data_IF_009639634010
#
_entry.id   IF_009639634010
#
_cell.length_a   1.000
_cell.length_b   1.000
_cell.length_c   1.000
_cell.angle_alpha   90.00
_cell.angle_beta   90.00
_cell.angle_gamma   90.00
#
_symmetry.space_group_name_H-M   'P 1'
#
loop_
_entity.id
_entity.type
_entity.pdbx_description
1 polymer ?
#
# COMPACT_ATOMS: atom_id res chain seq x y z
N UNK A 1 -34.87 32.00 -6.06
CA UNK A 1 -33.66 30.50 -6.55
C UNK A 1 -32.30 31.63 -6.97
N UNK A 2 -32.71 32.40 -8.47
CA UNK A 2 -31.61 32.64 -9.66
C UNK A 2 -30.32 33.54 -8.67
N UNK A 3 -31.03 34.39 -7.84
CA UNK A 3 -29.68 35.27 -6.91
C UNK A 3 -29.09 34.36 -6.11
N UNK A 4 -29.31 33.31 -5.31
CA UNK A 4 -28.88 32.57 -4.60
C UNK A 4 -27.80 31.94 -5.11
N UNK A 5 -27.92 31.01 -6.18
CA UNK A 5 -27.19 30.22 -7.71
C UNK A 5 -26.12 31.43 -7.89
N UNK A 6 -25.95 32.07 -8.36
CA UNK A 6 -25.12 33.09 -8.91
C UNK A 6 -24.48 33.51 -8.00
N UNK A 7 -24.78 33.99 -6.62
CA UNK A 7 -23.72 33.80 -5.41
C UNK A 7 -22.96 32.87 -5.21
N UNK A 8 -23.65 31.62 -4.97
CA UNK A 8 -22.90 30.48 -4.54
C UNK A 8 -22.04 30.06 -6.03
N UNK A 9 -22.53 29.95 -6.72
CA UNK A 9 -21.49 29.88 -8.37
C UNK A 9 -20.04 30.98 -8.36
N UNK A 10 -20.43 32.02 -7.59
CA UNK A 10 -19.57 33.25 -8.09
C UNK A 10 -19.11 33.02 -6.78
N UNK A 11 -19.16 32.52 -5.63
CA UNK A 11 -18.33 32.39 -4.44
C UNK A 11 -17.44 31.22 -4.97
N UNK A 12 -17.90 29.97 -5.18
CA UNK A 12 -17.01 28.78 -5.55
C UNK A 12 -16.00 28.96 -6.82
N UNK A 13 -16.50 29.60 -7.59
CA UNK A 13 -15.56 30.13 -8.29
C UNK A 13 -14.24 30.83 -8.19
N UNK A 14 -14.59 32.01 -7.50
CA UNK A 14 -13.39 32.51 -6.60
C UNK A 14 -12.86 31.49 -5.61
N UNK A 15 -12.90 30.25 -5.04
CA UNK A 15 -12.38 29.69 -4.42
C UNK A 15 -11.43 28.26 -5.61
N UNK A 16 -11.88 28.27 -6.19
CA UNK A 16 -11.29 27.05 -7.50
C UNK A 16 -10.35 27.81 -7.97
N UNK A 17 -10.52 29.23 -8.43
CA UNK A 17 -9.30 29.99 -9.07
C UNK A 17 -8.33 30.10 -8.65
N UNK A 18 -8.16 30.60 -7.09
CA UNK A 18 -7.27 30.73 -5.89
C UNK A 18 -6.65 29.04 -5.56
N UNK A 19 -7.59 28.18 -5.83
CA UNK A 19 -6.49 26.40 -5.90
C UNK A 19 -6.21 26.26 -6.91
N UNK A 20 -6.92 26.54 -8.35
CA UNK A 20 -6.04 26.35 -9.58
C UNK A 20 -4.76 27.59 -9.47
N UNK A 21 -4.76 28.63 -9.36
CA UNK A 21 -3.30 29.45 -9.25
C UNK A 21 -2.70 28.57 -7.99
N UNK A 22 -2.72 28.00 -7.32
CA UNK A 22 -2.18 27.30 -6.27
C UNK A 22 -1.29 26.17 -6.60
N UNK A 23 -1.84 25.30 -7.04
CA UNK A 23 -1.66 24.34 -8.30
C UNK A 23 -0.82 24.48 -9.51
N UNK A 24 -0.78 25.55 -9.81
CA UNK A 24 -0.08 25.89 -11.50
C UNK A 24 1.11 26.85 -10.60
N UNK A 25 1.25 27.39 -9.77
CA UNK A 25 2.67 28.31 -9.35
C UNK A 25 3.53 27.46 -8.29
N UNK A 26 2.95 26.21 -7.50
CA UNK A 26 3.55 25.13 -7.10
C UNK A 26 4.95 24.33 -7.75
N UNK A 27 5.95 24.49 -7.56
CA UNK A 27 7.43 24.13 -7.97
C UNK A 27 7.08 22.81 -7.34
N UNK A 28 7.03 21.25 -7.92
CA UNK A 28 7.42 20.17 -7.75
C UNK A 28 8.39 19.52 -7.81
N UNK A 29 8.77 18.63 -7.08
CA UNK A 29 10.06 17.56 -7.98
C UNK A 29 9.15 17.16 -9.48
N UNK A 30 10.34 16.73 -9.98
CA UNK A 30 9.67 15.55 -11.30
C UNK A 30 9.03 14.87 -11.49
N UNK A 31 9.03 14.19 -10.24
CA UNK A 31 8.28 12.78 -9.57
C UNK A 31 6.76 12.74 -9.70
N UNK A 32 6.28 14.21 -9.21
CA UNK A 32 5.13 14.59 -9.23
C UNK A 32 4.20 15.34 -9.92
N UNK A 33 4.61 15.31 -11.31
CA UNK A 33 4.72 16.01 -12.63
C UNK A 33 3.54 15.74 -12.66
N UNK A 34 3.02 14.31 -13.55
CA UNK A 34 2.00 13.74 -13.53
C UNK A 34 0.66 13.93 -13.14
N UNK A 35 0.77 13.64 -11.62
CA UNK A 35 0.24 14.01 -10.40
C UNK A 35 -0.49 15.43 -10.28
N UNK A 36 0.72 16.54 -10.79
CA UNK A 36 0.10 18.07 -10.76
C UNK A 36 -0.66 18.34 -12.31
N UNK A 37 -0.23 17.47 -13.13
CA UNK A 37 -0.73 17.61 -14.37
C UNK A 37 -2.22 16.87 -14.04
N UNK A 38 -2.37 15.91 -13.50
CA UNK A 38 -4.04 15.21 -13.52
C UNK A 38 -4.87 16.03 -12.34
N UNK A 39 -4.00 16.61 -11.67
CA UNK A 39 -4.99 18.03 -10.76
C UNK A 39 -5.23 19.16 -11.54
N UNK A 40 -4.67 19.54 -12.36
CA UNK A 40 -4.97 20.64 -12.80
C UNK A 40 -5.68 20.39 -14.17
N UNK A 41 -5.78 19.03 -14.44
CA UNK A 41 -7.12 18.85 -15.53
C UNK A 41 -8.09 18.76 -14.76
N UNK A 42 -8.74 17.85 -13.62
CA UNK A 42 -9.32 17.88 -12.58
C UNK A 42 -10.12 19.44 -12.22
N UNK A 43 -9.27 19.97 -11.78
CA UNK A 43 -9.78 21.32 -11.57
C UNK A 43 -10.05 22.15 -12.86
N UNK A 44 -9.31 22.48 -13.79
CA UNK A 44 -9.83 23.22 -15.29
C UNK A 44 -11.26 22.48 -15.25
N UNK A 45 -11.28 21.34 -15.69
CA UNK A 45 -12.99 20.38 -15.85
C UNK A 45 -14.14 20.92 -14.76
N UNK A 46 -14.04 21.31 -13.60
CA UNK A 46 -14.39 21.65 -12.28
C UNK A 46 -15.02 23.34 -12.72
N UNK A 47 -14.35 23.68 -13.34
CA UNK A 47 -13.69 25.68 -13.65
C UNK A 47 -15.06 25.22 -15.01
N UNK A 48 -15.03 24.62 -15.98
CA UNK A 48 -15.84 24.21 -17.27
C UNK A 48 -17.20 24.42 -16.69
N UNK A 49 -17.61 23.00 -16.37
CA UNK A 49 -19.03 22.40 -15.84
C UNK A 49 -19.53 23.96 -15.01
N UNK A 50 -18.63 24.54 -14.29
CA UNK A 50 -19.36 25.68 -13.17
C UNK A 50 -19.32 26.71 -14.05
N UNK A 51 -18.72 27.14 -14.75
CA UNK A 51 -18.95 27.90 -16.12
C UNK A 51 -20.49 27.45 -17.20
N UNK A 52 -20.22 26.50 -17.26
CA UNK A 52 -21.84 25.65 -17.91
C UNK A 52 -22.77 26.12 -17.03
N UNK A 53 -22.96 25.74 -15.50
CA UNK A 53 -23.74 26.02 -14.60
C UNK A 53 -24.24 27.63 -14.71
N UNK A 54 -23.32 28.73 -14.83
CA UNK A 54 -23.27 30.20 -14.80
C UNK A 54 -24.50 30.67 -15.55
N UNK A 55 -24.11 29.76 -16.48
CA UNK A 55 -24.72 30.47 -18.49
C UNK A 55 -26.05 30.00 -18.03
N UNK A 56 -26.56 28.81 -17.32
CA UNK A 56 -27.61 28.46 -17.28
C UNK A 56 -28.53 29.02 -16.05
N UNK A 57 -27.94 29.31 -15.18
CA UNK A 57 -28.39 30.00 -14.33
C UNK A 57 -29.02 31.58 -14.81
N UNK A 58 -27.78 32.33 -15.59
CA UNK A 58 -28.28 33.62 -16.32
C UNK A 58 -29.38 33.47 -17.21
N UNK A 59 -30.06 32.50 -17.98
CA UNK A 59 -30.65 32.22 -18.99
C UNK A 59 -32.32 32.63 -18.23
N UNK A 60 -32.64 32.55 -16.87
CA UNK A 60 -33.70 32.89 -16.33
C UNK A 60 -34.81 31.71 -15.96
N UNK A 61 -34.18 30.53 -16.27
CA UNK A 61 -35.32 29.33 -16.66
C UNK A 61 -35.68 28.98 -15.37
N UNK A 62 -37.01 29.38 -14.55
CA UNK A 62 -37.01 28.67 -13.33
C UNK A 62 -36.88 27.07 -12.87
N UNK A 63 -37.75 26.70 -14.03
CA UNK A 63 -37.87 25.25 -14.14
C UNK A 63 -36.50 24.13 -13.55
N UNK A 64 -35.55 24.78 -14.38
CA UNK A 64 -33.98 23.69 -14.31
C UNK A 64 -33.36 24.50 -12.91
N UNK A 65 -33.96 25.21 -12.09
CA UNK A 65 -33.10 25.47 -11.08
C UNK A 65 -32.42 24.60 -10.06
N UNK A 66 -33.52 23.64 -9.86
CA UNK A 66 -33.71 22.52 -9.05
C UNK A 66 -32.47 21.90 -9.61
N UNK A 67 -32.40 21.35 -10.66
CA UNK A 67 -30.67 20.62 -11.63
C UNK A 67 -29.76 21.45 -11.24
N UNK A 68 -29.75 22.52 -11.97
CA UNK A 68 -28.75 23.06 -11.63
C UNK A 68 -28.44 23.24 -10.02
N UNK A 69 -29.12 23.56 -9.12
CA UNK A 69 -28.45 23.19 -7.78
C UNK A 69 -28.17 22.04 -7.37
N UNK A 70 -28.83 20.94 -7.77
CA UNK A 70 -28.35 19.44 -7.96
C UNK A 70 -26.57 19.82 -8.58
N UNK A 71 -26.72 19.54 -9.45
CA UNK A 71 -25.40 19.59 -10.52
C UNK A 71 -24.28 20.44 -9.59
N UNK A 72 -24.69 21.95 -8.62
CA UNK A 72 -23.31 22.40 -8.52
C UNK A 72 -23.10 21.53 -6.93
N UNK A 73 -23.96 21.12 -6.21
CA UNK A 73 -23.43 20.89 -5.19
C UNK A 73 -22.93 19.45 -5.25
N UNK A 74 -23.07 18.53 -6.35
CA UNK A 74 -22.24 17.08 -6.96
C UNK A 74 -20.45 18.02 -7.04
N UNK A 75 -20.57 19.64 -7.96
CA UNK A 75 -19.31 19.59 -8.37
C UNK A 75 -18.50 19.99 -6.99
N UNK A 76 -19.23 21.09 -5.91
CA UNK A 76 -18.90 21.25 -4.65
C UNK A 76 -17.86 19.88 -3.85
N UNK A 77 -19.04 18.82 -3.91
CA UNK A 77 -18.48 17.64 -3.38
C UNK A 77 -16.92 17.27 -4.10
N UNK A 78 -17.29 17.27 -5.07
CA UNK A 78 -15.83 16.59 -6.08
C UNK A 78 -14.73 17.47 -5.59
N UNK A 79 -14.80 18.97 -5.96
CA UNK A 79 -13.75 20.06 -5.46
C UNK A 79 -13.47 19.41 -4.01
N UNK A 80 -14.22 19.69 -3.05
CA UNK A 80 -13.79 18.94 -1.23
C UNK A 80 -13.50 18.34 -1.63
N UNK A 81 -13.22 16.71 -1.88
CA UNK A 81 -12.42 15.22 -2.50
C UNK A 81 -10.88 15.98 -2.51
N UNK A 82 -10.90 16.88 -3.60
CA UNK A 82 -10.02 16.98 -4.78
C UNK A 82 -9.37 17.89 -3.66
N UNK A 83 -9.75 18.96 -2.94
CA UNK A 83 -8.89 19.85 -2.15
C UNK A 83 -8.40 19.39 -0.53
N UNK A 84 -9.25 18.44 -0.20
CA UNK A 84 -9.02 17.77 1.22
C UNK A 84 -8.14 16.48 1.33
N UNK A 85 -8.22 16.06 0.36
CA UNK A 85 -7.83 14.67 0.35
C UNK A 85 -6.10 14.37 -0.75
N UNK A 86 -5.92 15.13 -1.56
CA UNK A 86 -4.86 15.36 -2.83
C UNK A 86 -4.15 16.56 -3.11
N UNK A 87 -4.49 17.54 -3.14
CA UNK A 87 -4.10 18.86 -2.68
C UNK A 87 -2.95 18.66 -1.34
N UNK A 88 -3.42 18.41 -0.71
CA UNK A 88 -2.46 18.40 0.41
C UNK A 88 -1.00 17.21 0.17
N UNK A 89 -1.29 16.50 -0.75
CA UNK A 89 0.06 15.69 -1.62
C UNK A 89 1.29 16.47 -2.29
N UNK A 90 -0.02 17.63 -3.13
CA UNK A 90 1.04 18.58 -3.42
C UNK A 90 1.51 19.96 -3.29
N UNK A 91 0.60 20.01 -2.04
CA UNK A 91 1.33 21.51 -1.41
C UNK A 91 2.00 21.26 -0.17
N UNK A 92 1.80 20.00 0.54
CA UNK A 92 2.75 19.64 1.69
C UNK A 92 4.27 18.77 0.94
N UNK A 93 4.18 19.13 -0.15
CA UNK A 93 5.83 18.18 -0.78
C UNK A 93 6.93 18.90 -0.24
N UNK A 94 8.10 18.11 0.74
CA UNK A 94 9.06 18.64 1.08
C UNK A 94 10.32 17.81 0.84
N UNK A 95 11.95 18.83 1.01
CA UNK A 95 12.53 18.28 0.43
C UNK A 95 13.32 16.80 0.90
N UNK A 96 12.63 16.43 1.91
CA UNK A 96 13.15 15.00 2.48
C UNK A 96 11.77 14.10 1.88
N UNK A 97 11.24 14.37 0.87
CA UNK A 97 10.45 13.65 0.14
C UNK A 97 11.34 12.76 -0.99
N UNK A 98 11.99 13.50 -1.25
CA UNK A 98 13.05 13.19 -2.55
C UNK A 98 13.43 12.10 -2.84
N UNK A 99 14.01 11.26 -1.77
CA UNK A 99 14.26 9.93 -2.04
C UNK A 99 13.36 8.93 -2.51
N UNK A 100 12.03 8.61 -1.12
CA UNK A 100 11.41 8.35 -1.21
C UNK A 100 10.26 8.58 -2.97
N UNK A 101 9.98 9.65 -3.12
CA UNK A 101 9.61 10.14 -4.67
C UNK A 101 10.57 9.83 -5.57
N UNK A 102 11.59 9.52 -5.51
CA UNK A 102 12.23 9.02 -6.66
C UNK A 102 12.46 7.25 -6.91
N UNK A 103 12.45 6.77 -5.45
CA UNK A 103 12.25 5.25 -5.29
C UNK A 103 10.44 5.14 -6.15
N UNK A 104 9.63 5.62 -5.45
CA UNK A 104 8.46 5.50 -5.96
C UNK A 104 8.24 5.83 -7.88
N UNK A 105 9.02 6.73 -8.36
CA UNK A 105 8.96 6.95 -9.45
C UNK A 105 9.48 6.01 -10.28
N UNK A 106 10.46 5.30 -9.66
CA UNK A 106 11.72 4.28 -9.86
C UNK A 106 10.36 2.82 -10.38
N UNK A 107 9.69 2.32 -9.37
CA UNK A 107 9.11 1.52 -8.90
C UNK A 107 7.76 1.63 -9.99
N UNK A 108 6.72 2.25 -10.07
CA UNK A 108 5.71 2.44 -11.05
C UNK A 108 6.55 2.78 -12.27
N UNK A 109 7.78 3.05 -12.47
CA UNK A 109 8.00 3.02 -14.14
C UNK A 109 8.55 2.46 -14.21
N UNK A 110 9.11 1.05 -13.59
CA UNK A 110 9.44 -0.43 -13.78
C UNK A 110 8.72 -1.52 -14.16
N UNK A 111 7.40 -1.26 -13.83
CA UNK A 111 6.33 -1.74 -14.00
C UNK A 111 5.10 -1.70 -14.76
N UNK A 112 4.71 -2.08 -16.26
CA UNK A 112 3.71 -1.33 -17.51
C UNK A 112 2.66 -1.15 -16.42
N UNK A 113 2.18 -1.68 -15.70
CA UNK A 113 0.79 -1.23 -15.17
C UNK A 113 0.52 0.33 -14.52
N UNK A 114 1.17 0.10 -14.03
CA UNK A 114 1.86 1.36 -13.39
C UNK A 114 2.94 2.63 -13.67
N UNK A 115 3.25 2.52 -14.67
CA UNK A 115 4.38 3.50 -15.31
C UNK A 115 3.81 5.08 -15.67
N UNK A 116 2.56 5.17 -15.66
CA UNK A 116 1.43 6.20 -15.91
C UNK A 116 0.64 6.70 -15.15
N UNK A 117 0.91 5.72 -13.68
CA UNK A 117 0.29 5.86 -12.88
C UNK A 117 0.64 7.42 -11.69
N UNK A 118 -0.44 8.05 -11.69
CA UNK A 118 -0.07 9.37 -10.91
C UNK A 118 -0.01 9.01 -9.36
N UNK A 119 0.87 9.33 -8.88
CA UNK A 119 1.32 9.39 -7.13
C UNK A 119 1.47 10.23 -6.34
N UNK A 120 1.42 10.22 -5.25
CA UNK A 120 1.73 11.11 -4.41
C UNK A 120 2.17 10.65 -2.42
N UNK A 121 3.09 11.13 -1.76
CA UNK A 121 2.97 10.86 -0.43
C UNK A 121 2.11 11.75 0.39
N UNK A 122 1.72 11.29 1.70
CA UNK A 122 1.43 11.62 2.85
C UNK A 122 2.16 11.14 3.94
N UNK A 123 2.05 12.08 5.07
CA UNK A 123 2.86 11.19 6.06
C UNK A 123 1.57 10.46 6.99
N UNK A 124 2.31 9.66 7.86
CA UNK A 124 1.16 8.57 8.17
C UNK A 124 2.16 7.30 8.75
N UNK A 125 1.58 6.43 8.94
CA UNK A 125 2.14 4.94 9.23
C UNK A 125 2.10 4.21 7.69
N UNK A 126 3.32 3.33 7.34
CA UNK A 126 2.87 2.60 6.30
C UNK A 126 1.75 1.73 6.10
N UNK A 127 1.20 2.66 4.67
CA UNK A 127 -0.34 2.08 4.36
C UNK A 127 -0.24 2.91 2.65
N UNK A 128 -1.17 2.74 1.83
CA UNK A 128 -1.69 2.64 0.87
C UNK A 128 -3.23 3.11 0.67
N UNK A 129 -3.58 4.13 -0.27
CA UNK A 129 -5.24 4.25 -0.62
C UNK A 129 -4.93 3.63 -2.72
N UNK A 130 -5.02 2.30 -2.65
CA UNK A 130 -4.64 1.78 -3.60
C UNK A 130 -6.30 2.37 -5.08
N UNK A 131 -5.96 3.31 -5.40
CA UNK A 131 -7.13 3.53 -6.40
C UNK A 131 -6.97 3.28 -8.03
N UNK A 132 -7.58 2.77 -8.75
CA UNK A 132 -7.10 2.41 -10.32
C UNK A 132 -8.06 3.51 -11.07
N UNK A 133 -8.74 4.19 -10.35
CA UNK A 133 -8.95 5.71 -11.29
C UNK A 133 -8.54 6.93 -10.69
N UNK A 134 -8.06 6.95 -9.56
CA UNK A 134 -7.87 7.83 -9.14
C UNK A 134 -6.06 7.86 -8.57
N UNK A 135 -5.14 9.07 -7.95
CA UNK A 135 -3.62 8.68 -8.45
C UNK A 135 -3.65 7.83 -6.82
N UNK A 136 -2.85 7.44 -6.50
CA UNK A 136 -2.21 6.58 -5.64
C UNK A 136 -1.67 7.18 -4.56
N UNK A 137 -2.11 6.95 -3.15
CA UNK A 137 -1.96 8.03 -2.16
C UNK A 137 -0.97 6.98 -0.99
N UNK A 138 0.30 7.45 -1.01
CA UNK A 138 0.49 6.59 -0.19
C UNK A 138 1.26 7.30 1.15
N UNK A 139 1.01 6.62 2.46
CA UNK A 139 1.09 7.20 3.66
C UNK A 139 2.36 6.55 4.31
N UNK A 140 3.47 7.42 5.29
CA UNK A 140 4.60 6.62 5.19
C UNK A 140 4.93 7.56 6.61
N UNK A 141 5.68 6.90 7.43
CA UNK A 141 6.42 7.87 8.48
C UNK A 141 7.50 8.73 7.69
N UNK A 142 7.54 9.84 7.91
CA UNK A 142 8.49 10.41 8.13
C UNK A 142 9.90 10.37 8.07
N UNK A 143 10.36 9.41 9.36
CA UNK A 143 11.73 8.76 9.12
C UNK A 143 12.09 8.21 8.68
N UNK A 144 11.17 7.22 8.35
CA UNK A 144 11.53 6.03 7.57
C UNK A 144 11.48 6.25 5.89
N UNK A 145 11.15 7.60 5.10
CA UNK A 145 11.28 7.67 4.13
C UNK A 145 12.34 8.85 3.93
N UNK A 146 13.44 8.89 5.25
CA UNK A 146 14.92 8.97 4.73
C UNK A 146 15.99 7.96 4.78
N UNK A 147 15.57 6.55 4.97
CA UNK A 147 16.34 5.83 5.34
C UNK A 147 16.17 4.64 4.12
N UNK A 148 17.16 4.20 3.12
CA UNK A 148 17.10 3.31 2.49
C UNK A 148 16.97 1.72 3.41
N UNK A 149 17.44 2.04 4.29
CA UNK A 149 16.78 0.31 5.07
C UNK A 149 15.35 -0.08 5.53
N UNK A 150 14.77 1.29 5.10
CA UNK A 150 13.16 0.77 5.20
C UNK A 150 12.39 0.82 3.66
N UNK A 151 13.05 1.56 2.72
CA UNK A 151 12.64 1.30 1.01
C UNK A 151 12.05 0.40 0.80
N UNK A 152 12.45 -0.88 1.04
CA UNK A 152 11.84 -1.95 0.82
C UNK A 152 10.22 -2.42 1.05
N UNK A 153 10.16 -1.49 2.32
CA UNK A 153 8.72 -1.92 2.81
C UNK A 153 7.79 -1.14 1.68
N UNK A 154 8.28 -0.09 0.89
CA UNK A 154 7.38 0.06 0.05
C UNK A 154 7.25 -0.55 -1.22
N UNK A 155 7.69 -1.55 -1.29
CA UNK A 155 7.30 -3.13 -2.13
C UNK A 155 6.19 -3.72 -1.94
N UNK A 156 5.80 -3.78 -0.83
CA UNK A 156 4.71 -4.40 -0.11
C UNK A 156 3.62 -3.53 0.18
N UNK A 157 3.55 -2.04 -0.36
CA UNK A 157 2.55 -1.62 -0.36
C UNK A 157 1.98 -1.16 -2.27
N UNK A 158 3.09 -1.53 -2.71
CA UNK A 158 3.14 -1.78 -4.19
C UNK A 158 1.86 -2.73 -4.37
N UNK A 159 2.13 -3.64 -4.12
CA UNK A 159 1.26 -5.57 -3.54
C UNK A 159 0.09 -4.63 -3.98
N UNK A 160 -0.52 -3.90 -2.64
CA UNK A 160 -2.13 -3.58 -2.50
C UNK A 160 -2.71 -3.00 -3.79
N UNK A 161 -1.70 -1.79 -4.40
CA UNK A 161 -2.09 -1.56 -5.80
C UNK A 161 -2.29 -2.71 -7.14
N UNK A 162 -1.06 -3.45 -7.04
CA UNK A 162 -1.42 -4.91 -8.05
C UNK A 162 -2.88 -5.67 -7.67
N UNK A 163 -2.86 -5.71 -6.56
CA UNK A 163 -4.03 -6.55 -5.97
C UNK A 163 -5.50 -5.86 -6.09
N UNK A 164 -5.41 -5.00 -6.10
CA UNK A 164 -6.66 -3.46 -6.35
C UNK A 164 -6.77 -3.15 -7.83
N UNK A 165 -6.16 -3.37 -8.79
CA UNK A 165 -5.99 -3.76 -10.27
C UNK A 165 -5.93 -4.84 -10.91
N UNK A 166 -5.84 -5.91 -10.49
CA UNK A 166 -6.35 -7.31 -10.77
C UNK A 166 -7.41 -7.99 -9.63
N UNK A 167 -8.29 -6.67 -9.41
CA UNK A 167 -9.10 -7.39 -7.97
C UNK A 167 -10.02 -8.41 -8.72
N UNK A 168 -10.64 -8.36 -9.60
CA UNK A 168 -11.44 -9.60 -10.26
C UNK A 168 -11.05 -10.81 -10.13
N UNK A 169 -9.59 -10.76 -10.76
CA UNK A 169 -8.89 -12.18 -10.87
C UNK A 169 -7.87 -12.74 -9.27
N UNK A 170 -7.81 -12.11 -8.62
CA UNK A 170 -7.61 -11.90 -7.17
C UNK A 170 -8.71 -12.54 -6.31
N UNK A 171 -9.66 -11.94 -6.26
CA UNK A 171 -10.86 -11.95 -5.64
C UNK A 171 -11.30 -13.45 -6.06
N UNK A 172 -11.23 -14.23 -7.25
CA UNK A 172 -11.55 -15.65 -7.80
C UNK A 172 -10.39 -16.08 -6.86
N UNK A 173 -9.25 -16.02 -6.66
CA UNK A 173 -8.37 -16.86 -6.28
C UNK A 173 -8.71 -16.95 -5.05
N UNK A 174 -8.84 -15.65 -4.25
CA UNK A 174 -9.08 -15.87 -2.56
C UNK A 174 -10.45 -16.78 -2.50
N UNK A 175 -11.77 -16.57 -3.05
CA UNK A 175 -12.62 -17.09 -3.22
C UNK A 175 -12.50 -18.76 -3.42
N UNK A 176 -11.63 -19.20 -4.52
CA UNK A 176 -11.51 -20.81 -4.64
C UNK A 176 -10.83 -21.51 -3.07
N UNK A 177 -9.39 -19.92 -2.32
CA UNK A 177 -9.06 -20.99 -1.58
C UNK A 177 -10.07 -20.92 -0.21
N UNK A 178 -10.79 -19.57 0.09
CA UNK A 178 -11.67 -19.93 1.16
C UNK A 178 -12.57 -21.31 1.23
N UNK A 179 -13.16 -21.55 -0.44
CA UNK A 179 -13.99 -22.31 -0.32
C UNK A 179 -13.28 -23.91 0.20
N UNK A 180 -12.02 -24.16 -0.31
CA UNK A 180 -11.29 -25.12 -0.07
C UNK A 180 -11.13 -25.37 1.98
N UNK A 181 -11.11 -23.97 2.44
CA UNK A 181 -10.45 -23.61 4.14
C UNK A 181 -11.60 -24.21 4.69
N UNK A 182 -12.73 -23.78 4.22
CA UNK A 182 -14.36 -24.33 4.69
C UNK A 182 -14.87 -25.71 4.74
N UNK A 183 -13.93 -26.51 3.88
CA UNK A 183 -14.11 -27.61 3.80
C UNK A 183 -13.14 -28.53 4.85
N UNK A 184 -12.01 -27.59 5.00
CA UNK A 184 -10.91 -28.12 6.39
C UNK A 184 -11.79 -27.83 7.67
N UNK A 185 -12.28 -27.08 8.18
CA UNK A 185 -12.90 -26.23 9.19
C UNK A 185 -14.12 -27.11 9.34
N UNK A 186 -14.61 -27.13 8.66
CA UNK A 186 -16.37 -27.79 8.92
C UNK A 186 -16.52 -29.07 9.46
N UNK A 187 -17.17 -28.99 10.85
CA UNK A 187 -16.88 -30.25 11.56
C UNK A 187 -18.29 -31.33 10.69
N UNK A 188 -17.26 -32.83 10.59
CA UNK A 188 -17.04 -33.86 9.71
C UNK A 188 -18.65 -34.61 10.43
N UNK A 189 -19.04 -34.77 12.23
CA UNK A 189 -19.25 -35.25 12.68
C UNK A 189 -20.65 -34.46 13.58
N UNK A 190 -21.83 -34.07 13.70
CA UNK A 190 -22.37 -33.68 14.60
C UNK A 190 -22.65 -34.18 16.22
N UNK A 191 -22.17 -33.77 16.84
CA UNK A 191 -22.39 -34.00 18.66
C UNK A 191 -23.54 -33.66 19.09
N UNK A 192 -23.72 -32.29 18.66
CA UNK A 192 -25.07 -31.52 19.23
C UNK A 192 -25.54 -30.57 18.13
N UNK A 193 -27.03 -30.23 17.71
CA UNK A 193 -27.18 -28.86 16.90
C UNK A 193 -26.74 -27.89 17.17
N UNK A 194 -26.39 -27.21 18.75
CA UNK A 194 -26.00 -26.37 19.29
C UNK A 194 -24.29 -26.08 19.18
N UNK A 195 -23.44 -27.30 19.56
CA UNK A 195 -22.30 -27.03 19.43
C UNK A 195 -21.90 -26.91 17.67
N UNK A 196 -22.46 -27.99 17.13
CA UNK A 196 -22.73 -27.24 15.33
C UNK A 196 -22.66 -26.19 14.85
N UNK A 197 -23.76 -25.11 15.43
CA UNK A 197 -23.60 -24.50 15.02
C UNK A 197 -22.66 -23.05 15.44
N UNK A 198 -22.10 -23.30 16.73
CA UNK A 198 -21.15 -22.52 17.45
C UNK A 198 -19.73 -22.93 16.62
N UNK A 199 -19.33 -24.14 16.44
CA UNK A 199 -18.28 -24.48 15.35
C UNK A 199 -18.13 -23.77 13.76
N UNK A 200 -19.59 -24.07 13.34
CA UNK A 200 -19.86 -23.47 12.37
C UNK A 200 -19.56 -21.89 11.55
N UNK A 201 -20.19 -21.07 13.17
CA UNK A 201 -20.17 -20.01 12.92
C UNK A 201 -18.58 -19.18 13.35
N UNK A 202 -17.93 -20.27 14.16
CA UNK A 202 -16.69 -19.79 14.02
C UNK A 202 -15.35 -19.81 12.83
N UNK A 203 -16.09 -21.12 12.24
CA UNK A 203 -15.44 -21.76 11.29
C UNK A 203 -15.34 -20.23 9.85
N UNK A 204 -16.86 -19.97 9.68
CA UNK A 204 -17.22 -18.65 9.29
C UNK A 204 -16.14 -17.78 9.34
N UNK A 205 -16.25 -17.06 10.95
CA UNK A 205 -15.40 -15.97 10.71
C UNK A 205 -13.98 -16.20 10.70
N UNK A 206 -13.46 -17.20 10.57
CA UNK A 206 -11.80 -18.10 10.42
C UNK A 206 -11.58 -17.46 8.52
N UNK A 207 -12.82 -18.19 8.15
CA UNK A 207 -12.83 -18.37 6.64
C UNK A 207 -12.72 -16.52 6.26
N UNK A 208 -13.77 -16.02 6.58
CA UNK A 208 -13.75 -14.75 5.81
C UNK A 208 -12.55 -13.46 6.60
N UNK A 209 -11.84 -13.94 7.81
CA UNK A 209 -10.49 -13.09 8.33
C UNK A 209 -9.41 -13.46 7.36
N UNK A 210 -9.59 -14.18 6.41
CA UNK A 210 -8.73 -15.05 5.76
C UNK A 210 -8.49 -14.24 4.19
N UNK A 211 -9.59 -13.59 4.06
CA UNK A 211 -9.45 -12.88 3.05
C UNK A 211 -8.81 -11.88 3.06
N UNK A 212 -8.71 -10.81 4.23
CA UNK A 212 -7.70 -9.61 4.29
C UNK A 212 -6.54 -10.91 4.27
N UNK A 213 -6.31 -11.40 5.04
CA UNK A 213 -4.84 -12.35 5.80
C UNK A 213 -4.21 -12.76 4.30
N UNK A 214 -4.94 -13.26 3.18
CA UNK A 214 -4.10 -13.41 1.63
C UNK A 214 -3.63 -12.29 1.21
N UNK A 215 -4.42 -10.97 1.26
CA UNK A 215 -3.88 -9.78 0.46
C UNK A 215 -2.51 -9.46 1.08
N UNK A 216 -2.57 -9.35 2.73
CA UNK A 216 -1.44 -9.02 2.88
C UNK A 216 -0.05 -9.84 2.73
N UNK A 217 -0.48 -11.29 3.00
CA UNK A 217 0.53 -12.27 2.25
C UNK A 217 1.10 -12.14 1.02
N UNK A 218 0.00 -11.84 0.02
CA UNK A 218 0.44 -11.66 -1.14
C UNK A 218 1.19 -10.08 -1.42
N UNK A 219 0.78 -9.31 -0.51
CA UNK A 219 1.71 -7.88 -0.60
C UNK A 219 2.97 -7.95 -0.16
N UNK A 220 3.37 -9.18 1.09
CA UNK A 220 4.62 -9.81 1.40
C UNK A 220 5.15 -10.37 0.33
N UNK A 221 4.54 -11.34 -0.60
CA UNK A 221 5.63 -12.17 -1.36
C UNK A 221 5.74 -11.27 -2.51
N UNK A 222 5.05 -9.95 -3.16
CA UNK A 222 5.09 -9.20 -4.00
C UNK A 222 6.42 -8.23 -3.50
N UNK A 223 6.48 -8.04 -2.38
CA UNK A 223 7.65 -7.24 -1.23
C UNK A 223 9.41 -8.14 -1.45
N UNK A 224 9.09 -9.73 -1.58
CA UNK A 224 10.34 -10.51 -1.63
C UNK A 224 10.46 -10.96 -3.30
N UNK A 225 9.27 -10.74 -4.13
CA UNK A 225 9.66 -10.98 -5.31
C UNK A 225 10.66 -9.75 -5.97
N UNK A 226 10.18 -8.63 -5.21
CA UNK A 226 11.12 -7.23 -5.77
C UNK A 226 12.19 -6.80 -5.01
N UNK A 227 12.16 -7.26 -3.48
CA UNK A 227 13.31 -6.74 -2.92
C UNK A 227 14.34 -8.08 -2.58
N UNK A 228 14.04 -9.45 -2.58
CA UNK A 228 14.57 -10.40 -2.12
C UNK A 228 14.47 -10.09 -0.62
N UNK A 229 15.94 -10.86 -0.23
CA UNK A 229 16.21 -10.77 1.19
C UNK A 229 16.50 -9.30 1.68
N UNK A 230 16.12 -8.28 1.22
CA UNK A 230 16.49 -6.90 1.68
C UNK A 230 15.01 -6.12 2.32
N UNK A 231 13.38 -6.81 1.40
CA UNK A 231 12.65 -6.95 2.07
C UNK A 231 12.49 -7.64 3.44
N UNK A 232 12.49 -8.74 3.43
CA UNK A 232 12.97 -9.51 4.41
C UNK A 232 13.30 -8.84 5.70
N UNK A 233 14.84 -8.46 5.53
CA UNK A 233 15.36 -7.72 6.53
C UNK A 233 14.15 -6.65 7.44
N UNK A 234 14.37 -5.57 6.24
CA UNK A 234 13.47 -4.62 6.60
C UNK A 234 12.34 -4.69 7.43
N UNK A 235 11.20 -5.47 6.70
CA UNK A 235 10.03 -6.00 7.78
C UNK A 235 10.68 -6.63 8.92
N UNK A 236 11.55 -7.44 9.09
CA UNK A 236 11.75 -7.97 10.60
C UNK A 236 12.68 -6.46 11.11
N UNK A 237 13.23 -5.67 10.76
CA UNK A 237 13.91 -4.72 11.52
C UNK A 237 12.85 -3.70 11.82
N UNK A 238 11.61 -3.61 11.07
CA UNK A 238 10.51 -2.67 11.60
C UNK A 238 9.64 -3.43 12.57
N UNK A 239 9.25 -4.18 12.64
CA UNK A 239 8.28 -5.44 13.25
C UNK A 239 9.00 -6.10 14.59
N UNK A 240 10.53 -5.93 14.61
CA UNK A 240 11.07 -6.38 16.02
C UNK A 240 11.13 -4.76 17.44
N UNK A 241 11.36 -4.00 16.43
CA UNK A 241 10.72 -2.60 17.50
C UNK A 241 9.54 -2.22 17.81
N UNK A 242 8.16 -2.75 17.81
CA UNK A 242 6.96 -2.95 18.24
C UNK A 242 6.81 -3.81 18.97
N UNK A 243 7.78 -4.28 20.25
CA UNK A 243 7.77 -5.47 20.89
C UNK A 243 6.81 -6.26 20.87
N UNK A 244 6.10 -6.76 22.36
CA UNK A 244 5.38 -8.56 22.38
C UNK A 244 4.28 -8.40 21.10
N UNK A 245 3.38 -7.12 20.84
CA UNK A 245 2.13 -7.32 20.22
C UNK A 245 2.65 -7.41 18.68
N UNK A 246 4.20 -7.47 18.34
CA UNK A 246 4.45 -7.88 16.80
C UNK A 246 4.57 -9.17 17.12
N UNK A 247 4.48 -10.20 18.11
CA UNK A 247 4.68 -11.86 18.20
C UNK A 247 3.74 -12.46 18.85
N UNK A 248 2.83 -11.98 19.36
CA UNK A 248 1.37 -12.63 19.91
C UNK A 248 0.24 -11.91 19.81
N UNK A 249 -0.65 -12.10 18.95
CA UNK A 249 -2.21 -11.84 19.60
C UNK A 249 -3.21 -12.47 20.23
N UNK A 250 -3.96 -12.06 21.58
CA UNK A 250 -4.95 -12.92 21.95
C UNK A 250 -6.34 -13.48 20.76
N UNK A 251 -6.74 -14.56 21.13
CA UNK A 251 -7.54 -15.49 19.88
C UNK A 251 -8.21 -14.17 19.34
N UNK A 252 -9.22 -13.76 20.42
CA UNK A 252 -10.17 -12.54 20.00
C UNK A 252 -9.98 -11.37 19.08
N UNK A 253 -8.28 -11.05 18.73
CA UNK A 253 -7.78 -10.34 18.02
C UNK A 253 -7.57 -10.58 16.90
N UNK A 254 -8.10 -11.48 16.48
CA UNK A 254 -7.70 -12.49 15.50
C UNK A 254 -8.73 -12.20 14.36
N UNK A 255 -10.19 -12.21 14.94
CA UNK A 255 -11.50 -12.16 14.26
C UNK A 255 -11.64 -11.42 13.61
N UNK A 256 -11.57 -10.97 12.24
CA UNK A 256 -12.50 -9.89 11.36
C UNK A 256 -10.62 -9.26 11.22
N UNK A 257 -9.78 -8.96 12.02
CA UNK A 257 -8.34 -8.71 11.55
C UNK A 257 -7.96 -8.68 10.47
N UNK A 258 -7.30 -7.23 9.83
CA UNK A 258 -6.94 -7.28 8.48
C UNK A 258 -5.68 -7.37 8.01
N UNK A 259 -4.94 -7.77 9.50
CA UNK A 259 -3.40 -8.69 9.22
C UNK A 259 -3.27 -9.90 9.74
N UNK A 260 -2.16 -10.65 9.08
CA UNK A 260 -1.98 -12.04 9.79
C UNK A 260 -0.96 -11.78 11.06
N UNK A 261 -1.13 -12.76 11.83
CA UNK A 261 0.22 -12.51 12.98
C UNK A 261 1.26 -12.88 12.48
N UNK A 262 2.29 -11.86 12.91
CA UNK A 262 3.14 -11.39 12.27
C UNK A 262 4.54 -12.61 11.72
N UNK A 263 4.26 -13.29 12.97
CA UNK A 263 5.17 -15.07 12.66
C UNK A 263 4.61 -15.76 11.33
N UNK A 264 3.35 -15.60 11.40
CA UNK A 264 2.32 -16.36 9.93
C UNK A 264 3.35 -15.62 8.74
N UNK A 265 3.12 -14.37 8.64
CA UNK A 265 3.79 -13.30 7.96
C UNK A 265 5.55 -13.70 7.51
N UNK A 266 6.23 -13.93 8.41
CA UNK A 266 7.65 -14.20 8.44
C UNK A 266 7.60 -16.15 7.94
N UNK A 267 7.19 -16.98 7.82
CA UNK A 267 6.77 -18.23 7.95
C UNK A 267 6.86 -18.19 6.23
N UNK A 268 5.92 -17.30 5.78
CA UNK A 268 5.66 -17.56 4.32
C UNK A 268 6.46 -16.51 3.80
N UNK A 269 6.93 -15.62 3.86
CA UNK A 269 8.01 -14.69 3.40
C UNK A 269 9.99 -15.88 3.27
N UNK A 270 10.09 -16.62 4.19
CA UNK A 270 10.85 -17.35 4.36
C UNK A 270 10.50 -18.88 3.89
N UNK A 271 9.67 -18.89 3.39
CA UNK A 271 9.76 -20.04 2.16
C UNK A 271 9.46 -19.47 0.98
N UNK A 272 9.03 -18.21 0.39
CA UNK A 272 9.25 -17.97 -0.52
C UNK A 272 10.66 -17.33 -0.74
N UNK A 273 11.47 -16.68 0.07
CA UNK A 273 12.62 -16.51 0.22
C UNK A 273 13.63 -18.22 -0.45
N UNK A 274 13.04 -19.08 0.14
CA UNK A 274 13.92 -20.44 -0.44
C UNK A 274 13.44 -20.43 -1.73
N UNK A 275 11.88 -20.56 -2.39
CA UNK A 275 11.95 -20.80 -3.46
C UNK A 275 12.70 -19.91 -4.80
N UNK A 276 12.98 -18.91 -3.88
CA UNK A 276 14.10 -17.54 -4.49
C UNK A 276 15.40 -18.54 -4.61
N UNK A 277 16.09 -19.00 -4.17
CA UNK A 277 17.45 -19.62 -3.75
C UNK A 277 18.02 -18.92 -2.39
N UNK A 278 17.38 -18.19 -2.05
CA UNK A 278 18.18 -17.15 -0.42
C UNK A 278 17.98 -18.13 0.66
N UNK A 279 18.31 -19.75 0.53
CA UNK A 279 18.48 -20.61 1.61
C UNK A 279 19.14 -20.03 3.12
N UNK A 280 20.27 -19.59 2.76
CA UNK A 280 21.08 -19.39 4.24
C UNK A 280 20.25 -17.66 4.69
N UNK A 281 19.75 -16.91 3.60
CA UNK A 281 19.13 -15.92 4.63
C UNK A 281 17.91 -15.67 5.69
N UNK A 282 16.98 -17.03 4.26
CA UNK A 282 15.78 -17.49 5.03
C UNK A 282 16.00 -18.26 6.37
N UNK A 283 17.00 -18.98 6.54
CA UNK A 283 17.53 -19.86 7.53
C UNK A 283 18.15 -18.55 8.87
N UNK A 284 18.91 -17.91 8.67
CA UNK A 284 18.75 -16.26 9.88
C UNK A 284 17.86 -16.16 10.00
N UNK A 285 16.90 -15.56 8.87
CA UNK A 285 15.62 -14.45 9.55
C UNK A 285 15.06 -15.77 10.09
N UNK A 286 14.70 -16.98 9.60
CA UNK A 286 13.82 -17.91 10.79
C UNK A 286 14.53 -17.97 12.58
N UNK A 287 15.90 -18.36 12.28
CA UNK A 287 16.53 -18.49 13.25
C UNK A 287 16.36 -16.95 14.24
N UNK A 288 16.44 -15.71 13.80
CA UNK A 288 16.42 -14.69 14.33
C UNK A 288 14.87 -14.83 15.16
N UNK A 289 14.18 -14.89 14.08
CA UNK A 289 12.69 -15.06 14.90
C UNK A 289 12.00 -15.84 15.91
N UNK A 290 13.01 -17.11 15.79
CA UNK A 290 12.95 -17.74 16.90
C UNK A 290 13.55 -17.47 18.37
N UNK A 291 14.58 -16.76 18.11
CA UNK A 291 15.42 -16.46 19.16
C UNK A 291 14.58 -15.29 20.08
N UNK A 292 14.30 -14.23 19.60
CA UNK A 292 12.93 -13.45 20.16
C UNK A 292 11.82 -14.07 20.82
N UNK A 293 11.29 -14.93 20.02
CA UNK A 293 10.03 -15.71 20.04
C UNK A 293 10.22 -15.95 21.67
N UNK A 294 11.37 -16.81 21.95
CA UNK A 294 11.83 -17.48 23.27
C UNK A 294 11.97 -16.70 24.12
N UNK A 295 12.64 -15.48 23.70
CA UNK A 295 13.46 -15.02 24.61
C UNK A 295 11.84 -13.80 25.29
N UNK A 296 10.83 -13.59 24.39
CA UNK A 296 9.74 -12.85 24.99
C UNK A 296 8.48 -13.76 25.83
N UNK A 297 8.76 -15.36 25.40
CA UNK A 297 7.98 -15.87 25.79
C UNK A 297 6.68 -15.93 25.20
N UNK A 298 6.35 -15.89 23.94
CA UNK A 298 5.12 -15.35 22.47
C UNK A 298 5.23 -16.68 22.53
N UNK A 299 3.80 -18.09 22.36
CA UNK A 299 3.58 -18.51 22.23
C UNK A 299 3.25 -18.90 20.48
N UNK A 300 3.99 -20.14 20.03
CA UNK A 300 3.18 -20.22 18.45
C UNK A 300 1.96 -20.94 18.80
N UNK A 301 1.14 -19.80 18.76
CA UNK A 301 -0.39 -20.60 19.19
C UNK A 301 -1.28 -19.57 17.80
N UNK A 302 -1.95 -20.11 17.16
CA UNK A 302 -3.11 -19.65 15.90
C UNK A 302 -3.96 -19.85 16.22
N UNK A 303 -4.85 -20.23 16.93
CA UNK A 303 -6.23 -20.96 17.22
C UNK A 303 -7.22 -21.15 16.62
N UNK A 304 -6.20 -22.26 15.83
CA UNK A 304 -6.97 -22.38 14.65
C UNK A 304 -7.21 -21.94 13.35
N UNK A 305 -6.83 -20.70 13.35
CA UNK A 305 -6.70 -19.95 12.20
C UNK A 305 -5.26 -20.26 11.11
N UNK A 306 -4.58 -21.03 11.25
CA UNK A 306 -3.53 -21.66 10.54
C UNK A 306 -3.70 -22.92 10.97
N UNK A 307 -3.07 -24.13 10.18
CA UNK A 307 -2.65 -25.04 10.07
C UNK A 307 -2.13 -25.75 9.33
N UNK A 308 -1.08 -26.80 9.72
CA UNK A 308 0.02 -26.91 8.11
C UNK A 308 -0.67 -27.66 7.25
N UNK A 309 -1.86 -28.17 7.38
CA UNK A 309 -3.03 -28.86 6.82
C UNK A 309 -2.89 -28.40 5.01
N UNK A 310 -3.57 -27.45 5.55
CA UNK A 310 -3.88 -26.38 4.27
C UNK A 310 -2.57 -25.12 3.68
N UNK A 311 -1.54 -25.50 4.30
CA UNK A 311 -0.38 -24.30 4.41
C UNK A 311 -0.25 -24.27 2.44
N UNK A 312 -0.06 -25.39 1.90
CA UNK A 312 0.21 -25.16 0.52
C UNK A 312 -0.87 -25.18 -0.29
N UNK A 313 -2.27 -24.67 -0.05
CA UNK A 313 -3.29 -24.17 -0.83
C UNK A 313 -3.03 -22.79 -0.35
N UNK A 314 -2.74 -22.37 0.61
CA UNK A 314 -2.55 -20.75 0.76
C UNK A 314 -0.84 -20.47 -0.14
N UNK A 315 0.07 -21.41 -0.20
CA UNK A 315 0.98 -21.26 -0.57
C UNK A 315 0.72 -21.06 -2.13
N UNK A 316 0.14 -21.85 -2.68
CA UNK A 316 -0.51 -22.50 -4.18
C UNK A 316 -1.64 -20.68 -4.86
N UNK A 317 -2.12 -20.46 -3.41
CA UNK A 317 -2.92 -19.44 -4.05
C UNK A 317 -2.24 -17.61 -4.20
N UNK A 318 -0.74 -17.60 -3.46
CA UNK A 318 0.05 -16.31 -3.36
C UNK A 318 0.82 -16.88 -4.29
N UNK A 319 1.16 -17.87 -5.12
CA UNK A 319 1.67 -18.45 -6.62
C UNK A 319 0.84 -17.49 -7.79
N UNK A 320 -0.40 -18.10 -7.60
CA UNK A 320 -0.84 -17.59 -8.57
C UNK A 320 -1.24 -16.56 -8.55
N UNK A 321 -1.98 -15.97 -8.26
CA UNK A 321 -1.77 -14.40 -7.61
C UNK A 321 -0.18 -13.70 -8.18
N UNK A 322 0.34 -14.07 -7.78
CA UNK A 322 2.22 -13.25 -8.18
C UNK A 322 2.10 -13.86 -9.69
N UNK A 323 1.69 -14.57 -10.14
CA UNK A 323 2.17 -14.77 -11.67
C UNK A 323 0.87 -13.93 -12.32
N UNK A 324 -0.57 -13.54 -12.18
CA UNK A 324 -1.52 -12.58 -12.33
C UNK A 324 -1.00 -11.04 -11.85
N UNK A 325 -0.20 -11.16 -11.33
CA UNK A 325 0.43 -9.51 -10.98
C UNK A 325 1.61 -9.13 -11.70
N UNK A 326 2.76 -10.54 -11.91
CA UNK A 326 3.48 -10.09 -12.38
C UNK A 326 4.26 -9.07 -11.94
N UNK A 327 4.78 -9.18 -10.42
CA UNK A 327 5.60 -7.83 -10.27
C UNK A 327 7.00 -7.53 -10.77
N UNK A 328 7.83 -7.20 -10.29
CA UNK A 328 9.34 -6.93 -10.63
C UNK A 328 9.97 -7.93 -10.00
N UNK A 329 11.00 -8.45 -10.65
CA UNK A 329 11.44 -9.35 -10.33
C UNK A 329 12.71 -9.12 -9.59
N UNK A 330 13.10 -10.05 -8.36
CA UNK A 330 14.97 -9.61 -7.30
C UNK A 330 16.05 -9.59 -8.80
N UNK A 331 15.67 -10.94 -9.51
CA UNK A 331 16.73 -11.64 -10.56
C UNK A 331 17.02 -10.38 -11.45
N UNK A 332 15.71 -9.77 -11.61
CA UNK A 332 16.30 -9.01 -13.33
C UNK A 332 17.43 -7.50 -12.45
N UNK A 333 17.69 -7.32 -11.10
CA UNK A 333 18.61 -6.74 -11.25
C UNK A 333 19.64 -6.80 -10.42
N UNK A 334 20.12 -8.38 -10.12
CA UNK A 334 21.17 -8.85 -9.45
C UNK A 334 22.55 -8.59 -11.06
N UNK A 335 22.30 -8.27 -11.93
CA UNK A 335 23.15 -7.96 -12.70
C UNK A 335 23.31 -6.39 -12.65
N UNK A 336 23.19 -5.51 -12.42
CA UNK A 336 23.38 -4.07 -11.94
C UNK A 336 22.84 -3.46 -10.49
N UNK A 337 24.43 -3.53 -10.23
CA UNK A 337 24.20 -2.88 -8.92
C UNK A 337 24.25 -1.19 -8.94
N UNK A 338 23.97 -0.65 -9.94
CA UNK A 338 23.40 0.83 -9.44
C UNK A 338 22.73 0.79 -9.31
N UNK A 339 21.18 0.11 -9.56
CA UNK A 339 19.64 -0.09 -9.30
C UNK A 339 19.56 0.02 -7.77
N UNK A 340 17.98 0.53 -7.91
CA UNK A 340 17.70 0.89 -6.33
C UNK A 340 17.96 -0.53 -5.80
N UNK A 341 17.41 -1.41 -5.95
CA UNK A 341 17.58 -2.58 -5.98
C UNK A 341 18.90 -2.84 -5.20
N UNK A 342 20.19 -2.82 -5.90
CA UNK A 342 21.57 -2.46 -5.97
C UNK A 342 21.77 -2.11 -4.65
N UNK A 343 21.72 -1.06 -4.62
CA UNK A 343 21.58 0.59 -3.64
C UNK A 343 21.38 0.01 -2.40
N UNK A 344 20.17 -0.33 -2.37
CA UNK A 344 19.93 -1.06 -1.03
C UNK A 344 19.82 -2.23 -0.67
N UNK A 345 20.38 -2.88 -1.21
CA UNK A 345 21.50 -4.27 -0.86
C UNK A 345 22.56 -4.01 -0.54
N UNK A 346 23.12 -2.50 -1.08
CA UNK A 346 24.76 -2.18 -0.41
C UNK A 346 24.35 -1.59 0.81
N UNK A 347 23.20 -0.59 1.44
CA UNK A 347 22.83 -0.24 2.19
C UNK A 347 23.03 -1.05 3.37
N UNK A 348 22.25 -2.45 2.98
CA UNK A 348 22.13 -3.41 4.12
C UNK A 348 23.21 -3.98 4.60
N UNK A 349 24.20 -4.35 3.69
CA UNK A 349 25.72 -4.40 3.82
C UNK A 349 26.78 -3.83 4.73
N UNK A 350 26.80 -2.21 4.23
CA UNK A 350 27.22 -1.49 5.17
C UNK A 350 26.70 -1.30 6.51
N UNK A 351 25.12 -1.66 6.89
CA UNK A 351 24.62 -1.58 7.90
C UNK A 351 25.17 -2.96 8.37
N UNK A 352 25.30 -3.59 8.25
CA UNK A 352 25.44 -5.04 8.86
C UNK A 352 27.19 -5.11 8.91
N UNK A 353 27.77 -4.57 8.29
CA UNK A 353 29.36 -4.53 8.81
C UNK A 353 29.67 -3.41 9.74
N UNK A 354 29.49 -2.25 9.51
CA UNK A 354 29.41 -1.23 10.63
C UNK A 354 28.13 -0.19 10.78
N UNK A 355 27.41 -0.77 11.78
CA UNK A 355 26.23 -0.36 12.09
C UNK A 355 26.11 1.32 12.78
N UNK A 356 27.64 1.63 13.24
CA UNK A 356 28.05 3.25 14.00
C UNK A 356 28.16 3.90 12.80
N UNK A 357 28.72 3.44 11.90
CA UNK A 357 29.35 4.96 10.73
C UNK A 357 28.35 4.38 9.57
N UNK A 358 26.98 3.17 9.98
CA UNK A 358 26.17 3.43 8.95
C UNK A 358 25.65 5.04 8.62
N UNK A 359 25.29 5.78 9.50
CA UNK A 359 24.58 7.06 9.37
C UNK A 359 25.33 7.90 8.43
N UNK A 360 26.53 8.02 7.95
CA UNK A 360 27.29 9.01 7.78
C UNK A 360 27.64 8.30 6.24
N UNK A 361 27.65 7.16 6.02
CA UNK A 361 27.39 6.35 4.72
C UNK A 361 25.94 6.78 4.02
N UNK A 362 25.19 6.38 4.44
CA UNK A 362 23.75 6.84 4.28
C UNK A 362 23.24 8.18 4.00
N UNK A 363 23.72 9.40 4.95
CA UNK A 363 23.86 10.64 4.73
C UNK A 363 24.43 10.92 2.73
N UNK A 364 25.64 10.78 3.15
CA UNK A 364 26.59 10.84 2.16
C UNK A 364 25.92 10.20 0.67
N UNK A 365 25.53 9.14 0.61
CA UNK A 365 25.28 8.87 -0.54
C UNK A 365 23.35 9.02 -1.27
N UNK A 366 22.20 8.99 0.00
CA UNK A 366 21.80 9.35 0.10
C UNK A 366 21.24 11.48 -0.61
N UNK A 367 22.75 12.19 -0.47
CA UNK A 367 22.80 13.26 -0.71
C UNK A 367 22.97 13.10 -2.16
N UNK A 368 24.23 12.47 -2.66
CA UNK A 368 24.20 12.22 -3.90
C UNK A 368 22.63 12.38 -5.25
N UNK A 369 21.99 10.87 -4.34
CA UNK A 369 20.76 10.81 -5.01
C UNK A 369 20.12 11.98 -5.24
N UNK A 370 19.68 12.80 -4.08
CA UNK A 370 18.90 13.79 -4.38
C UNK A 370 19.22 14.95 -4.61
N UNK A 371 20.86 15.14 -4.75
CA UNK A 371 21.54 16.22 -5.81
C UNK A 371 22.55 15.40 -6.44
N UNK A 372 22.19 15.12 -7.50
CA UNK A 372 23.35 14.52 -8.43
C UNK A 372 24.20 15.88 -9.31
N UNK A 373 24.26 16.67 -8.96
CA UNK A 373 25.27 18.00 -9.24
C UNK A 373 26.35 18.64 -8.54
N UNK A 374 26.30 17.90 -6.95
CA UNK A 374 27.09 18.25 -6.06
C UNK A 374 28.53 17.89 -5.87
#
# INVERSE_FOLDING_TARGET
>A
MKRILTQSISDFSRELDATIAIVSAKNVPTELGVFQAWLSVYYTEIRSELQRLAFLTDLGEESIYVDIFNEFSSLQQTFRVLDSRYLPGLYRTHRNDALTLKLLHWLHGAHTQTAQKPFFVLDGDFAIFPTVDFPVSYYLPVAAQQSLLYLPLFFHELGHYLYQHHRAEMDDLVREFQKKLNGYLMPVVRKTEDDYEAEAKQARQMVETWYDWIQELFCDAVGVEIGGTTYARAFSFYLRMQGRSAFYRPEKDLFNSSHPITRLRILFIVRRCRELGLNKEADELEQEWNTIAKALAAPEDYYGFYEKKWENDVYQTLNDMITEADPIKFSDYTADPSSWIGLIHTAWQEFERDPVNYKNWEQITVQHIIDPAS
#
